data_IF_956989125768
#
_entry.id   IF_956989125768
#
_cell.length_a   1.000
_cell.length_b   1.000
_cell.length_c   1.000
_cell.angle_alpha   90.00
_cell.angle_beta   90.00
_cell.angle_gamma   90.00
#
_symmetry.space_group_name_H-M   'P 1'
#
loop_
_entity.id
_entity.type
_entity.pdbx_description
1 polymer ?
#
# COMPACT_ATOMS: atom_id res chain seq x y z
N UNK A 1 -11.56 3.25 16.20
CA UNK A 1 -10.12 3.90 16.61
C UNK A 1 -9.26 2.68 15.57
N UNK A 2 -8.57 3.21 14.32
CA UNK A 2 -7.62 2.27 14.05
C UNK A 2 -6.39 3.27 13.68
N UNK A 3 -5.38 2.20 13.54
CA UNK A 3 -4.10 3.16 13.42
C UNK A 3 -3.74 2.90 11.55
N UNK A 4 -3.84 3.76 10.87
CA UNK A 4 -3.26 4.32 9.50
C UNK A 4 -1.82 4.34 9.41
N UNK A 5 -1.29 3.08 8.71
CA UNK A 5 0.12 2.72 8.52
C UNK A 5 0.70 2.80 7.03
N UNK A 6 0.34 4.00 6.68
CA UNK A 6 0.35 4.90 5.23
C UNK A 6 0.86 6.45 5.47
N UNK A 7 1.46 6.46 4.47
CA UNK A 7 1.90 8.31 4.61
C UNK A 7 0.98 8.95 3.15
N UNK A 8 -0.23 7.79 2.44
CA UNK A 8 -0.55 8.45 1.53
C UNK A 8 -2.39 9.10 1.82
N UNK A 9 -1.90 10.63 1.24
CA UNK A 9 -2.96 11.28 2.16
C UNK A 9 -4.37 10.89 1.43
N UNK A 10 -4.38 10.29 -0.01
CA UNK A 10 -5.15 10.22 -0.33
C UNK A 10 -6.02 9.08 0.86
N UNK A 11 -5.61 7.80 0.88
CA UNK A 11 -5.93 7.26 2.20
C UNK A 11 -6.69 7.37 2.70
N UNK A 12 -5.83 8.44 3.63
CA UNK A 12 -6.44 9.19 4.85
C UNK A 12 -7.45 10.24 4.22
N UNK A 13 -7.44 10.58 3.15
CA UNK A 13 -9.19 11.31 2.63
C UNK A 13 -10.18 10.27 2.75
N UNK A 14 -10.12 9.24 1.96
CA UNK A 14 -11.14 8.29 1.84
C UNK A 14 -11.79 7.67 3.31
N UNK A 15 -10.47 7.46 4.00
CA UNK A 15 -11.02 6.62 5.77
C UNK A 15 -12.09 8.13 5.91
N UNK A 16 -11.87 9.22 5.80
CA UNK A 16 -12.50 10.56 6.52
C UNK A 16 -13.78 10.24 5.80
N UNK A 17 -13.80 9.91 4.54
CA UNK A 17 -14.96 10.14 3.71
C UNK A 17 -16.14 9.39 4.12
N UNK A 18 -15.56 7.99 4.63
CA UNK A 18 -16.58 7.15 5.38
C UNK A 18 -16.26 6.94 7.02
N UNK A 19 -16.09 8.08 7.57
CA UNK A 19 -16.23 8.09 8.68
C UNK A 19 -15.52 7.18 10.05
N UNK A 20 -14.32 6.84 9.19
CA UNK A 20 -13.61 6.03 10.13
C UNK A 20 -12.34 6.86 10.92
N UNK A 21 -12.55 6.99 12.36
CA UNK A 21 -11.72 7.69 13.08
C UNK A 21 -10.25 6.92 13.08
N UNK A 22 -8.97 7.89 12.71
CA UNK A 22 -7.59 7.01 12.71
C UNK A 22 -6.46 8.25 13.11
N UNK A 23 -5.66 7.33 13.45
CA UNK A 23 -4.26 8.00 14.03
C UNK A 23 -3.31 7.12 13.20
N UNK A 24 -2.37 8.36 12.46
CA UNK A 24 -1.20 7.65 11.38
C UNK A 24 0.01 7.14 12.18
N UNK A 25 0.65 6.43 11.67
CA UNK A 25 1.36 5.17 12.27
C UNK A 25 2.50 5.30 11.78
N UNK A 26 3.80 4.97 11.72
CA UNK A 26 4.74 5.34 11.24
C UNK A 26 5.06 3.73 10.37
N UNK A 27 5.60 3.10 9.49
CA UNK A 27 5.93 1.43 8.93
C UNK A 27 6.83 1.75 7.99
N UNK A 28 7.68 2.43 7.73
CA UNK A 28 8.73 2.16 6.65
C UNK A 28 9.05 1.34 6.85
N UNK A 29 9.25 0.72 5.39
CA UNK A 29 9.59 -0.81 5.13
C UNK A 29 10.55 -0.46 4.15
N UNK A 30 11.44 -1.53 3.60
CA UNK A 30 12.12 -1.67 1.87
C UNK A 30 11.52 -2.39 1.15
N UNK A 31 11.07 -1.91 0.33
CA UNK A 31 9.84 -2.11 -0.86
C UNK A 31 10.37 -2.72 -1.65
N UNK A 32 10.89 -4.20 -1.58
CA UNK A 32 11.76 -5.34 -2.16
C UNK A 32 10.49 -6.13 -3.00
N UNK A 33 10.74 -5.87 -4.23
CA UNK A 33 9.53 -6.76 -5.16
C UNK A 33 10.48 -8.11 -5.19
N UNK A 34 9.65 -9.32 -5.44
CA UNK A 34 9.72 -10.81 -5.55
C UNK A 34 9.92 -10.82 -7.17
N UNK A 35 10.61 -10.86 -8.01
CA UNK A 35 10.60 -10.56 -9.18
C UNK A 35 9.89 -12.00 -9.93
N UNK A 36 10.18 -13.39 -9.40
CA UNK A 36 9.46 -14.05 -9.69
C UNK A 36 7.76 -14.42 -9.02
N UNK A 37 7.76 -13.58 -8.50
CA UNK A 37 6.23 -13.45 -7.91
C UNK A 37 5.11 -12.70 -8.63
N UNK A 38 3.87 -13.15 -8.74
CA UNK A 38 2.96 -12.41 -9.79
C UNK A 38 2.96 -10.92 -8.90
N UNK A 39 2.32 -10.07 -9.77
CA UNK A 39 1.80 -8.47 -8.87
C UNK A 39 1.32 -8.76 -7.58
N UNK A 40 0.04 -9.68 -7.53
CA UNK A 40 -0.67 -9.27 -6.65
C UNK A 40 0.06 -10.32 -5.65
N UNK A 41 1.13 -10.91 -5.53
CA UNK A 41 1.65 -11.34 -4.45
C UNK A 41 2.68 -10.60 -4.12
N UNK A 42 3.26 -9.44 -4.78
CA UNK A 42 3.67 -8.47 -4.39
C UNK A 42 3.10 -7.62 -3.54
N UNK A 43 2.05 -7.26 -4.25
CA UNK A 43 1.13 -6.26 -3.50
C UNK A 43 0.86 -6.67 -1.88
N UNK A 44 0.14 -7.94 -1.92
CA UNK A 44 -0.07 -8.68 -0.54
C UNK A 44 0.90 -8.43 0.20
N UNK A 45 2.13 -9.05 0.07
CA UNK A 45 4.03 -8.95 0.59
C UNK A 45 4.30 -7.44 1.27
N UNK A 46 3.82 -6.22 0.26
CA UNK A 46 4.28 -5.33 1.19
C UNK A 46 3.20 -4.80 1.77
N UNK A 47 1.65 -5.13 1.63
CA UNK A 47 0.93 -4.59 2.93
C UNK A 47 0.82 -5.58 3.76
N UNK A 48 1.42 -6.41 4.21
CA UNK A 48 1.16 -7.05 4.93
C UNK A 48 2.88 -6.99 5.82
N UNK A 49 3.89 -6.69 5.14
CA UNK A 49 4.88 -6.25 5.88
C UNK A 49 4.95 -4.51 6.22
N UNK A 50 3.99 -3.61 5.96
CA UNK A 50 3.38 -2.34 6.49
C UNK A 50 3.09 -2.66 7.51
N UNK A 51 2.10 -3.23 7.58
CA UNK A 51 0.87 -4.17 8.45
C UNK A 51 1.69 -4.28 9.30
N UNK A 52 2.64 -5.09 9.58
CA UNK A 52 3.46 -5.80 10.54
C UNK A 52 4.47 -5.21 11.48
N UNK A 53 5.34 -4.12 10.38
CA UNK A 53 6.25 -3.17 11.23
C UNK A 53 5.24 -2.37 11.69
N UNK A 54 4.07 -1.71 11.51
CA UNK A 54 3.46 -0.69 12.31
C UNK A 54 3.00 -0.92 13.68
N UNK A 55 2.48 -2.23 13.54
CA UNK A 55 2.30 -3.02 14.90
C UNK A 55 3.39 -3.41 15.47
N UNK A 56 4.71 -3.85 15.15
CA UNK A 56 6.20 -3.53 16.00
C UNK A 56 6.68 -2.30 16.89
N UNK A 57 6.20 -1.44 15.72
CA UNK A 57 6.32 0.08 16.25
C UNK A 57 5.47 0.77 17.57
N UNK A 58 4.31 0.23 17.22
CA UNK A 58 3.22 0.77 17.86
C UNK A 58 3.42 0.40 19.62
N UNK A 59 3.48 -1.73 19.39
CA UNK A 59 4.21 -2.04 20.44
C UNK A 59 5.44 -1.49 21.04
N UNK A 60 6.80 -1.10 19.92
CA UNK A 60 7.61 -0.38 20.71
C UNK A 60 7.91 1.12 21.60
N UNK A 61 6.79 2.26 21.40
CA UNK A 61 6.32 3.00 21.83
C UNK A 61 5.12 3.01 22.46
N UNK A 62 4.64 2.12 23.13
CA UNK A 62 4.20 1.27 24.05
C UNK A 62 2.15 2.39 23.59
N UNK A 63 1.95 2.42 22.57
CA UNK A 63 0.66 2.85 21.75
C UNK A 63 -0.42 2.37 22.14
N UNK A 64 -1.73 2.50 22.10
CA UNK A 64 -2.65 1.59 22.63
C UNK A 64 -3.16 0.57 21.42
N UNK A 65 -3.84 0.10 21.92
CA UNK A 65 -4.12 -1.80 21.20
C UNK A 65 -5.25 -1.16 20.40
N UNK A 66 -4.92 -0.88 19.11
CA UNK A 66 -5.83 -0.93 18.05
C UNK A 66 -5.63 -1.33 16.68
N UNK A 67 -6.38 -1.85 15.91
CA UNK A 67 -6.42 -2.35 14.45
C UNK A 67 -5.07 -1.60 13.87
N UNK A 68 -4.27 -1.65 13.05
CA UNK A 68 -4.03 -1.63 11.99
C UNK A 68 -3.70 -1.89 10.45
N UNK A 69 -4.03 -0.55 10.10
CA UNK A 69 -4.62 -0.84 8.44
C UNK A 69 -3.45 -0.16 7.45
N UNK A 70 -2.83 -0.81 6.62
CA UNK A 70 -1.90 -0.82 6.01
C UNK A 70 -2.26 -0.85 4.28
N UNK A 71 -1.80 -0.58 3.22
CA UNK A 71 -1.79 -1.01 2.34
C UNK A 71 -0.86 -0.60 1.36
N UNK A 72 -1.13 -1.10 0.28
CA UNK A 72 0.39 -0.59 -0.91
C UNK A 72 -0.41 -1.19 -2.64
N UNK A 73 -0.24 -0.25 -3.38
CA UNK A 73 -0.31 -0.36 -4.87
C UNK A 73 0.93 -0.23 -5.55
N UNK A 74 0.63 -0.92 -6.66
CA UNK A 74 1.23 -2.03 -7.79
C UNK A 74 0.49 -1.39 -9.08
N UNK A 75 1.35 -0.51 -10.11
CA UNK A 75 0.66 -0.40 -11.38
C UNK A 75 1.30 -1.59 -12.15
N UNK A 76 0.65 -2.02 -12.93
CA UNK A 76 1.17 -3.11 -14.00
C UNK A 76 0.73 -2.68 -15.44
N UNK A 77 1.85 -2.80 -16.00
CA UNK A 77 1.40 -2.85 -17.79
C UNK A 77 2.07 -3.89 -18.37
N UNK A 78 1.73 -4.90 -19.28
CA UNK A 78 2.57 -6.12 -19.50
C UNK A 78 2.60 -6.74 -18.51
N UNK A 79 3.94 -7.04 -18.69
CA UNK A 79 4.94 -7.57 -17.61
C UNK A 79 5.81 -6.79 -16.69
N UNK A 80 5.82 -5.74 -16.97
CA UNK A 80 6.26 -4.57 -16.05
C UNK A 80 5.77 -3.82 -14.89
N UNK A 81 6.49 -3.63 -13.57
CA UNK A 81 5.62 -3.54 -12.48
C UNK A 81 6.42 -2.05 -12.16
N UNK A 82 5.11 -0.94 -12.29
CA UNK A 82 5.83 -0.12 -11.73
C UNK A 82 5.60 0.34 -10.71
N UNK A 83 6.83 0.76 -9.90
CA UNK A 83 6.94 0.98 -8.28
C UNK A 83 6.53 2.68 -8.27
N UNK A 84 7.48 3.08 -7.11
CA UNK A 84 7.23 4.47 -6.73
C UNK A 84 8.55 5.58 -7.30
N UNK A 85 8.01 6.37 -8.18
CA UNK A 85 9.11 7.34 -9.09
C UNK A 85 10.22 7.74 -7.95
N UNK A 86 11.50 7.58 -8.81
CA UNK A 86 12.83 7.51 -7.91
C UNK A 86 13.27 9.50 -8.11
N UNK A 87 12.60 9.94 -8.87
CA UNK A 87 12.58 11.29 -9.66
C UNK A 87 11.73 11.78 -9.98
N UNK A 88 11.84 13.47 -10.27
CA UNK A 88 10.64 14.16 -11.78
C UNK A 88 10.62 13.40 -12.84
N UNK A 89 12.19 13.04 -13.36
CA UNK A 89 12.40 12.59 -14.72
C UNK A 89 11.67 10.92 -15.15
N UNK A 90 12.32 9.84 -14.08
CA UNK A 90 11.50 9.06 -14.26
C UNK A 90 9.81 8.67 -13.95
N UNK A 91 9.48 10.12 -12.84
CA UNK A 91 8.05 9.98 -12.85
C UNK A 91 7.60 10.16 -14.53
N UNK A 92 8.31 11.31 -15.05
CA UNK A 92 7.82 11.28 -16.43
C UNK A 92 7.76 10.37 -17.59
N UNK A 93 9.10 9.55 -17.30
CA UNK A 93 8.97 8.29 -17.91
C UNK A 93 7.43 7.17 -18.00
N UNK A 94 7.74 7.51 -16.82
CA UNK A 94 6.32 6.39 -16.52
C UNK A 94 5.02 6.67 -16.75
N UNK A 95 4.73 7.87 -16.92
CA UNK A 95 3.75 8.63 -17.11
C UNK A 95 3.20 9.09 -18.92
N UNK A 96 4.90 8.49 -19.76
CA UNK A 96 4.64 8.62 -21.20
C UNK A 96 4.40 6.99 -21.36
N UNK A 97 5.23 6.09 -20.63
CA UNK A 97 4.93 4.98 -20.98
C UNK A 97 3.45 4.15 -20.61
N UNK A 98 2.63 4.67 -19.74
CA UNK A 98 1.39 4.68 -19.15
C UNK A 98 0.16 4.85 -19.89
N UNK A 99 0.87 6.51 -20.94
CA UNK A 99 -0.32 7.03 -21.22
C UNK A 99 -1.12 6.69 -22.68
N UNK A 100 -2.13 6.97 -22.92
CA UNK A 100 -2.97 6.24 -23.77
C UNK A 100 -2.48 4.54 -23.67
N UNK A 101 -2.30 3.72 -22.96
CA UNK A 101 -2.70 2.48 -22.29
C UNK A 101 -3.19 2.02 -21.49
N UNK A 102 -3.98 0.90 -21.59
CA UNK A 102 -4.39 0.08 -20.24
C UNK A 102 -3.41 -0.88 -19.64
N UNK A 103 -3.77 -0.32 -18.49
CA UNK A 103 -3.03 -0.65 -17.20
C UNK A 103 -3.93 -1.26 -16.16
N UNK A 104 -2.92 -2.48 -15.21
CA UNK A 104 -3.88 -2.93 -14.00
C UNK A 104 -3.18 -2.16 -12.80
N UNK A 105 -4.03 -2.18 -11.96
CA UNK A 105 -3.82 -1.19 -10.97
C UNK A 105 -4.10 -2.12 -9.70
N UNK A 106 -3.22 -2.83 -8.85
CA UNK A 106 -3.19 -3.65 -7.82
C UNK A 106 -2.89 -3.15 -6.54
N UNK A 107 -3.86 -3.18 -5.65
CA UNK A 107 -3.68 -3.10 -4.22
C UNK A 107 -4.16 -3.87 -3.06
N UNK A 108 -2.82 -4.13 -2.56
CA UNK A 108 -3.03 -5.24 -1.17
C UNK A 108 -3.30 -4.22 -0.15
N UNK A 109 -4.24 -4.77 0.69
CA UNK A 109 -4.73 -4.30 1.87
C UNK A 109 -4.57 -5.34 3.04
N UNK A 110 -4.72 -4.70 3.97
CA UNK A 110 -3.88 -5.29 4.96
C UNK A 110 -4.25 -5.13 6.76
N UNK A 111 -4.80 -5.68 7.27
CA UNK A 111 -5.67 -5.48 8.60
C UNK A 111 -4.98 -6.59 9.85
N UNK A 112 -4.12 -5.67 10.65
CA UNK A 112 -3.69 -6.27 11.98
C UNK A 112 -4.01 -6.24 13.38
N UNK A 113 -4.22 -6.89 13.97
CA UNK A 113 -4.29 -6.65 15.67
C UNK A 113 -3.47 -7.70 16.38
N UNK A 114 -2.88 -7.06 17.84
CA UNK A 114 -1.87 -8.07 18.52
C UNK A 114 -2.33 -8.17 19.55
N UNK A 115 -2.08 -9.08 20.62
CA UNK A 115 -2.11 -9.16 22.05
C UNK A 115 -0.63 -8.98 22.34
N UNK A 116 -0.77 -9.39 23.95
CA UNK A 116 0.62 -9.77 24.70
C UNK A 116 1.12 -11.19 24.03
N UNK A 117 0.99 -11.91 23.60
CA UNK A 117 1.54 -12.90 22.96
C UNK A 117 1.54 -13.04 21.49
N UNK A 118 0.88 -12.61 20.31
CA UNK A 118 1.32 -12.54 19.16
C UNK A 118 0.11 -11.21 18.28
N UNK A 119 0.25 -11.38 16.57
CA UNK A 119 0.05 -10.49 15.96
C UNK A 119 -0.85 -11.37 15.32
N UNK A 120 -1.99 -10.81 14.46
CA UNK A 120 -2.76 -11.73 13.54
C UNK A 120 -3.03 -11.01 12.43
N UNK A 121 -2.57 -10.87 11.30
CA UNK A 121 -2.68 -9.80 10.06
C UNK A 121 -3.51 -10.70 8.90
N UNK A 122 -4.77 -10.06 8.44
CA UNK A 122 -5.07 -10.44 7.42
C UNK A 122 -5.02 -9.59 6.18
N UNK A 123 -5.17 -10.33 4.67
CA UNK A 123 -4.56 -9.03 4.19
C UNK A 123 -5.34 -10.06 2.39
N UNK A 124 -6.11 -8.73 1.59
CA UNK A 124 -6.22 -8.78 0.82
C UNK A 124 -6.44 -8.10 -0.61
N UNK A 125 -6.77 -8.07 -1.97
CA UNK A 125 -6.25 -8.20 -2.80
C UNK A 125 -7.32 -6.92 -3.81
N UNK A 126 -7.80 -6.29 -4.64
CA UNK A 126 -7.87 -5.43 -5.32
C UNK A 126 -7.42 -5.02 -6.71
N UNK A 127 -8.19 -5.61 -7.24
CA UNK A 127 -7.26 -5.09 -9.39
C UNK A 127 -8.51 -4.09 -9.79
N UNK A 128 -8.37 -3.33 -10.04
CA UNK A 128 -8.75 -2.55 -11.08
C UNK A 128 -7.81 -2.28 -12.39
N UNK A 129 -8.79 -1.90 -13.23
CA UNK A 129 -8.27 -2.15 -14.83
C UNK A 129 -8.66 -0.58 -14.96
N UNK A 130 -7.65 0.44 -15.73
CA UNK A 130 -7.50 1.82 -15.66
C UNK A 130 -6.80 1.92 -17.41
N UNK A 131 -7.11 2.63 -17.93
CA UNK A 131 -6.77 3.64 -19.42
C UNK A 131 -6.11 4.83 -18.72
N UNK A 132 -4.70 5.66 -18.57
CA UNK A 132 -4.00 6.74 -18.71
C UNK A 132 -4.81 7.33 -19.65
N UNK A 133 -4.98 8.68 -18.90
CA UNK A 133 -5.58 9.36 -20.04
C UNK A 133 -4.21 10.82 -20.56
N UNK A 134 -4.42 10.82 -21.69
CA UNK A 134 -3.50 11.53 -22.24
C UNK A 134 -3.34 12.54 -22.23
N UNK A 135 -2.43 13.32 -21.77
CA UNK A 135 -2.04 14.63 -21.24
C UNK A 135 -1.64 15.10 -22.31
N UNK A 136 -2.76 16.11 -22.16
CA UNK A 136 -2.79 17.44 -23.17
C UNK A 136 -1.63 18.60 -23.25
#
# INVERSE_FOLDING_TARGET
MIYLASKSPRRAELLKKINVEFLLLEAEIEENLVLEGSPAFNAEKLAKEKCSQGIKNAIATNLENYPVLAADTIVVMGNKIYGKPKSSDHAFTMLSELSGQVHEVITGVSVGAWDSEKADIATTVSYTHLRAHETN
#
